data_IF_187953565255
#
_entry.id   IF_187953565255
#
_cell.length_a   1.000
_cell.length_b   1.000
_cell.length_c   1.000
_cell.angle_alpha   90.00
_cell.angle_beta   90.00
_cell.angle_gamma   90.00
#
_symmetry.space_group_name_H-M   'P 1'
#
loop_
_entity.id
_entity.type
_entity.pdbx_description
1 polymer ?
#
# COMPACT_ATOMS: atom_id res chain seq x y z
N UNK A 1 53.57 18.39 68.06
CA UNK A 1 53.46 17.60 66.74
C UNK A 1 52.31 17.01 66.59
N UNK A 2 51.78 17.37 65.55
CA UNK A 2 51.08 17.37 64.32
C UNK A 2 49.77 16.98 64.54
N UNK A 3 48.54 17.79 64.46
CA UNK A 3 47.67 17.18 64.06
C UNK A 3 46.73 16.91 63.04
N UNK A 4 46.19 15.30 62.24
CA UNK A 4 45.77 15.17 61.14
C UNK A 4 44.08 15.02 61.26
N UNK A 5 43.62 16.20 60.16
CA UNK A 5 42.42 16.49 59.66
C UNK A 5 41.78 15.19 58.98
N UNK A 6 41.22 14.62 59.59
CA UNK A 6 40.09 13.44 57.99
C UNK A 6 39.70 13.89 57.39
N UNK A 7 39.93 14.11 56.12
CA UNK A 7 39.29 14.56 54.64
C UNK A 7 38.05 13.03 54.58
N UNK A 8 37.12 13.66 54.65
CA UNK A 8 35.89 12.87 54.31
C UNK A 8 35.70 12.91 52.68
N UNK A 9 35.92 12.75 51.88
CA UNK A 9 35.53 12.92 50.32
C UNK A 9 34.14 12.15 50.45
N UNK A 10 33.00 13.36 50.58
CA UNK A 10 31.55 13.26 49.21
C UNK A 10 31.60 12.48 48.23
N UNK A 11 31.29 11.49 47.42
CA UNK A 11 31.11 11.35 46.18
C UNK A 11 29.74 11.32 45.83
N UNK A 12 30.01 12.21 45.50
CA UNK A 12 28.37 13.03 44.28
C UNK A 12 28.11 11.80 43.58
N UNK A 13 26.97 10.94 43.42
CA UNK A 13 26.51 10.53 42.37
C UNK A 13 25.42 10.90 41.56
N UNK A 14 26.11 11.26 40.44
CA UNK A 14 25.53 12.08 39.49
C UNK A 14 24.56 10.64 38.60
N UNK A 15 23.65 10.86 38.91
CA UNK A 15 22.20 9.39 38.34
C UNK A 15 22.00 10.68 37.10
N UNK A 16 22.41 9.94 36.01
CA UNK A 16 21.00 10.42 34.81
C UNK A 16 20.44 9.60 34.59
N UNK A 17 19.04 10.46 35.13
CA UNK A 17 17.67 10.15 34.43
C UNK A 17 17.88 10.78 32.89
N UNK A 18 17.52 9.76 32.39
CA UNK A 18 17.17 9.99 30.54
C UNK A 18 15.89 10.87 30.47
N UNK A 19 16.21 11.80 30.27
CA UNK A 19 15.28 12.74 30.03
C UNK A 19 14.14 12.23 28.41
N UNK A 20 13.27 11.54 28.43
CA UNK A 20 12.33 11.20 27.44
C UNK A 20 11.76 12.50 26.94
N UNK A 21 12.47 12.93 25.96
CA UNK A 21 11.35 14.65 24.91
C UNK A 21 10.20 13.59 24.82
N UNK A 22 9.37 13.88 25.41
CA UNK A 22 8.15 13.50 24.69
C UNK A 22 8.10 14.54 23.58
N UNK A 23 8.06 14.60 22.13
CA UNK A 23 7.98 15.58 21.15
C UNK A 23 6.11 15.53 21.44
N UNK A 24 5.91 17.23 21.14
CA UNK A 24 4.64 17.15 21.56
C UNK A 24 3.89 16.96 20.55
N UNK A 25 2.75 16.09 20.72
CA UNK A 25 1.96 14.81 19.80
C UNK A 25 2.53 14.22 18.82
N UNK A 26 2.09 12.43 18.93
CA UNK A 26 2.37 12.18 17.84
C UNK A 26 1.99 12.01 16.51
N UNK A 27 2.24 12.15 15.16
CA UNK A 27 1.21 12.28 13.98
C UNK A 27 2.18 10.90 13.20
N UNK A 28 1.12 10.61 12.00
CA UNK A 28 1.74 9.81 10.78
C UNK A 28 2.29 10.78 10.19
N UNK A 29 3.98 10.59 10.06
CA UNK A 29 5.07 10.99 9.30
C UNK A 29 4.57 11.06 7.45
N UNK A 30 4.62 11.93 6.59
CA UNK A 30 3.88 12.33 5.58
C UNK A 30 5.20 13.24 4.62
N UNK A 31 6.23 12.45 4.18
CA UNK A 31 7.21 12.78 3.45
C UNK A 31 7.25 12.57 1.91
N UNK A 32 6.50 12.88 1.40
CA UNK A 32 6.07 12.74 0.15
C UNK A 32 7.54 12.33 -1.07
N UNK A 33 9.24 12.29 -1.08
CA UNK A 33 9.90 12.32 -1.22
C UNK A 33 10.33 11.20 -1.34
N UNK A 34 10.00 10.02 -0.79
CA UNK A 34 10.40 8.09 -0.28
C UNK A 34 8.73 7.53 0.01
N UNK A 35 8.95 6.86 -0.02
CA UNK A 35 8.16 5.44 0.01
C UNK A 35 8.05 4.58 1.65
N UNK A 36 8.88 5.00 1.69
CA UNK A 36 9.29 4.91 3.61
C UNK A 36 8.47 5.43 4.35
N UNK A 37 8.59 6.95 4.02
CA UNK A 37 8.51 8.20 4.77
C UNK A 37 7.55 8.49 4.88
N UNK A 38 6.07 7.75 4.44
CA UNK A 38 5.00 8.49 4.10
C UNK A 38 4.01 7.17 4.36
N UNK A 39 2.82 7.22 4.48
CA UNK A 39 1.92 5.73 4.39
C UNK A 39 1.98 5.06 2.76
N UNK A 40 2.51 4.12 3.17
CA UNK A 40 2.63 3.09 1.56
C UNK A 40 1.41 1.83 1.38
N UNK A 41 1.02 1.32 0.60
CA UNK A 41 0.92 1.80 -0.88
C UNK A 41 0.73 3.49 -1.15
N UNK A 42 0.68 3.85 -2.08
CA UNK A 42 1.03 5.04 -2.21
C UNK A 42 0.81 5.95 -4.04
N UNK A 43 -0.24 6.53 -4.55
CA UNK A 43 -0.59 6.83 -5.85
C UNK A 43 0.44 7.97 -6.25
N UNK A 44 1.09 8.94 -5.36
CA UNK A 44 2.06 9.30 -5.38
C UNK A 44 3.56 8.73 -5.90
N UNK A 45 3.83 7.92 -5.94
CA UNK A 45 4.73 6.51 -7.06
C UNK A 45 4.44 5.86 -7.49
N UNK A 46 3.15 6.78 -8.58
CA UNK A 46 3.12 6.47 -10.14
C UNK A 46 2.55 7.31 -11.15
N UNK A 47 2.72 7.18 -12.16
CA UNK A 47 2.55 7.57 -13.21
C UNK A 47 1.53 8.19 -13.36
N UNK A 48 0.95 8.96 -14.55
CA UNK A 48 -0.60 8.63 -15.35
C UNK A 48 -0.38 8.30 -16.76
N UNK A 49 -1.00 7.33 -17.03
CA UNK A 49 -0.61 5.93 -18.04
C UNK A 49 -1.75 5.54 -18.58
N UNK A 50 -2.41 6.42 -19.38
CA UNK A 50 -3.97 5.97 -20.02
C UNK A 50 -3.52 4.57 -20.79
N UNK A 51 -2.83 4.14 -21.05
CA UNK A 51 -2.57 2.92 -21.85
C UNK A 51 -2.65 1.46 -20.64
N UNK A 52 -2.58 1.93 -19.82
CA UNK A 52 -3.18 1.11 -18.64
C UNK A 52 -4.36 1.14 -18.28
N UNK A 53 -5.01 -0.18 -18.04
CA UNK A 53 -6.63 -0.45 -17.49
C UNK A 53 -7.08 0.61 -16.20
N UNK A 54 -5.92 0.63 -15.21
CA UNK A 54 -6.16 1.50 -14.07
C UNK A 54 -6.05 3.00 -14.33
N UNK A 55 -5.24 3.58 -15.54
CA UNK A 55 -5.25 4.97 -15.76
C UNK A 55 -3.52 5.28 -15.17
N UNK A 56 -2.96 4.21 -14.52
CA UNK A 56 -1.52 4.61 -13.88
C UNK A 56 -0.68 3.06 -14.15
N UNK A 57 0.45 3.62 -14.07
CA UNK A 57 1.77 2.71 -14.26
C UNK A 57 2.76 3.10 -13.03
N UNK A 58 3.06 1.99 -12.01
CA UNK A 58 4.20 2.21 -10.99
C UNK A 58 5.52 3.01 -11.21
N UNK A 59 5.91 3.67 -10.47
CA UNK A 59 6.83 5.08 -10.53
C UNK A 59 7.57 5.03 -9.25
N UNK A 60 8.45 4.11 -8.87
CA UNK A 60 8.82 3.88 -7.54
C UNK A 60 10.40 4.61 -8.11
N UNK A 61 10.71 5.39 -6.97
CA UNK A 61 12.63 5.98 -6.94
C UNK A 61 13.53 4.56 -6.75
N UNK A 62 14.37 4.82 -7.60
CA UNK A 62 15.64 3.82 -8.02
C UNK A 62 16.82 4.16 -6.83
N UNK A 63 17.35 3.42 -6.46
CA UNK A 63 18.48 3.96 -5.38
C UNK A 63 19.93 4.12 -6.36
N UNK A 64 21.01 4.64 -5.58
CA UNK A 64 21.97 4.49 -7.48
C UNK A 64 22.61 2.94 -7.76
N UNK A 65 22.00 3.27 -9.17
CA UNK A 65 22.04 1.64 -9.35
C UNK A 65 23.77 1.32 -9.67
N UNK A 66 24.46 2.13 -9.37
CA UNK A 66 25.88 2.38 -9.28
C UNK A 66 26.50 0.71 -8.27
N UNK A 67 26.03 1.24 -7.06
CA UNK A 67 25.90 0.50 -6.09
C UNK A 67 24.68 -0.70 -5.64
N UNK A 68 23.81 -0.47 -6.01
CA UNK A 68 22.57 -1.37 -6.03
C UNK A 68 21.76 -1.70 -7.19
N UNK A 69 22.92 -2.54 -7.98
CA UNK A 69 22.31 -2.46 -9.59
C UNK A 69 20.95 -3.90 -9.93
N UNK A 70 21.13 -4.48 -8.52
CA UNK A 70 20.01 -5.36 -8.13
C UNK A 70 18.68 -4.86 -8.16
N UNK A 71 18.79 -3.63 -7.17
CA UNK A 71 17.52 -3.42 -6.98
C UNK A 71 17.11 -2.38 -7.69
N UNK A 72 17.94 -1.98 -8.92
CA UNK A 72 16.97 -1.04 -10.08
C UNK A 72 16.57 -2.10 -10.60
N UNK A 73 17.22 -3.27 -11.13
CA UNK A 73 16.39 -4.07 -11.87
C UNK A 73 15.42 -4.48 -11.20
N UNK A 74 15.03 -4.77 -10.23
CA UNK A 74 13.77 -5.28 -9.61
C UNK A 74 12.71 -4.24 -9.29
N UNK A 75 13.22 -3.11 -9.27
CA UNK A 75 11.76 -1.45 -9.42
C UNK A 75 11.63 -1.60 -11.00
N UNK A 76 12.66 -1.55 -12.30
CA UNK A 76 12.59 -1.52 -13.18
C UNK A 76 11.32 -2.81 -13.40
N UNK A 77 11.37 -4.01 -13.22
CA UNK A 77 10.06 -4.74 -13.43
C UNK A 77 8.53 -3.89 -12.60
N UNK A 78 8.75 -3.42 -11.32
CA UNK A 78 7.62 -3.32 -10.40
C UNK A 78 6.88 -1.86 -11.23
N UNK A 79 8.37 -0.94 -12.16
CA UNK A 79 7.64 0.10 -12.91
C UNK A 79 6.90 -0.39 -14.04
N UNK A 80 6.58 -1.30 -14.30
CA UNK A 80 5.85 -2.28 -15.51
C UNK A 80 4.57 -2.19 -14.79
N UNK A 81 4.23 -2.28 -13.74
CA UNK A 81 2.85 -2.65 -13.19
C UNK A 81 2.01 -1.42 -13.17
N UNK A 82 0.55 -1.83 -13.60
CA UNK A 82 -0.24 -1.18 -13.72
C UNK A 82 -0.67 -0.44 -12.33
N UNK A 83 -0.93 -0.96 -10.88
CA UNK A 83 -0.90 -0.53 -9.39
C UNK A 83 -0.11 -1.60 -8.75
N UNK A 84 -0.48 -1.39 -7.73
CA UNK A 84 0.02 -1.99 -6.71
C UNK A 84 -0.95 -3.46 -5.91
N UNK A 85 -0.27 -4.40 -5.50
CA UNK A 85 -0.73 -5.57 -5.17
C UNK A 85 -2.70 -5.72 -4.37
N UNK A 86 -3.58 -6.11 -4.87
CA UNK A 86 -4.56 -6.41 -4.34
C UNK A 86 -4.77 -7.25 -2.85
N UNK A 87 -3.41 -7.72 -2.18
CA UNK A 87 -3.16 -7.71 -1.44
C UNK A 87 -1.94 -7.06 -0.58
N UNK A 88 -1.49 -5.71 -0.05
CA UNK A 88 -0.69 -4.83 -0.14
C UNK A 88 -0.22 -5.13 1.30
N UNK A 89 0.87 -5.65 1.57
CA UNK A 89 1.50 -4.63 2.61
C UNK A 89 1.70 -3.49 3.32
N UNK A 90 0.50 -3.14 4.03
CA UNK A 90 0.41 -1.68 4.08
C UNK A 90 1.50 -0.97 5.16
N UNK A 91 2.61 0.21 5.31
CA UNK A 91 3.54 0.90 5.99
C UNK A 91 2.79 2.16 6.45
N UNK A 92 2.86 2.28 7.51
CA UNK A 92 2.46 3.74 8.07
C UNK A 92 3.31 4.34 8.90
N UNK A 93 4.73 4.97 8.76
CA UNK A 93 5.40 5.60 9.62
C UNK A 93 4.90 6.85 10.35
N UNK A 94 5.37 6.66 11.56
CA UNK A 94 4.70 7.78 12.77
C UNK A 94 5.75 8.50 13.29
N UNK A 95 5.85 9.86 13.82
CA UNK A 95 6.94 10.69 14.45
C UNK A 95 7.38 10.05 15.71
N UNK A 96 6.61 9.61 16.79
CA UNK A 96 7.10 8.62 18.17
C UNK A 96 5.77 7.56 18.06
N UNK A 97 6.39 7.08 19.23
CA UNK A 97 5.53 5.61 19.93
C UNK A 97 3.59 5.87 19.58
N UNK A 98 3.32 4.73 19.02
CA UNK A 98 2.00 4.52 19.51
C UNK A 98 1.45 3.44 20.39
N UNK A 99 0.09 3.59 21.05
CA UNK A 99 -0.70 2.66 21.66
C UNK A 99 -0.92 1.42 20.47
N UNK A 100 -0.36 0.27 20.62
CA UNK A 100 -0.81 -0.67 19.10
C UNK A 100 -2.60 -1.03 19.51
N UNK A 101 -2.32 -1.58 21.02
CA UNK A 101 -4.06 -1.55 21.06
C UNK A 101 -4.97 -0.64 20.64
N UNK A 102 -5.15 0.52 20.84
CA UNK A 102 -5.94 1.63 19.94
C UNK A 102 -6.19 1.55 18.25
N UNK A 103 -5.07 0.52 17.46
CA UNK A 103 -5.25 0.31 16.32
C UNK A 103 -6.20 -1.05 15.71
N UNK A 104 -7.51 -0.72 15.11
CA UNK A 104 -8.04 -1.52 14.87
C UNK A 104 -8.88 -1.15 13.63
N UNK A 105 -10.09 -1.74 12.79
CA UNK A 105 -10.79 -1.38 11.71
C UNK A 105 -11.83 -0.39 11.69
N UNK A 106 -11.74 -0.30 12.79
CA UNK A 106 -12.35 1.22 12.95
C UNK A 106 -11.75 2.81 12.88
N UNK A 107 -10.39 2.44 13.54
CA UNK A 107 -8.93 3.65 13.45
C UNK A 107 -8.27 3.19 12.36
N UNK A 108 -8.43 2.18 12.01
CA UNK A 108 -7.16 2.08 10.32
C UNK A 108 -8.16 1.53 9.47
N UNK A 109 -8.54 1.82 8.70
CA UNK A 109 -8.99 0.70 7.71
C UNK A 109 -9.22 1.81 6.22
N UNK A 110 -9.28 0.93 4.89
CA UNK A 110 -9.40 1.46 3.50
C UNK A 110 -10.75 1.76 3.02
N UNK A 111 -10.93 2.55 2.00
CA UNK A 111 -12.18 2.78 1.49
C UNK A 111 -12.28 2.66 -0.18
N UNK A 112 -13.31 1.72 -0.62
CA UNK A 112 -12.95 1.36 -2.17
C UNK A 112 -13.78 2.67 -2.43
N UNK A 113 -12.92 3.77 -3.57
CA UNK A 113 -13.78 4.43 -3.89
C UNK A 113 -14.14 4.71 -5.59
N UNK A 114 -14.34 2.73 -5.75
CA UNK A 114 -14.38 2.42 -7.18
C UNK A 114 -13.27 1.53 -8.13
N UNK A 115 -13.82 0.96 -8.62
CA UNK A 115 -12.93 0.72 -10.20
C UNK A 115 -13.17 1.73 -11.20
N UNK A 116 -11.74 2.22 -11.75
CA UNK A 116 -12.39 3.07 -13.09
C UNK A 116 -13.10 2.84 -14.22
N UNK A 117 -12.79 1.73 -14.45
CA UNK A 117 -14.37 1.30 -15.55
C UNK A 117 -15.87 1.98 -15.06
N UNK A 118 -15.98 1.21 -14.29
CA UNK A 118 -17.85 1.38 -13.47
C UNK A 118 -17.94 1.35 -12.50
N UNK A 119 -16.78 2.07 -11.63
CA UNK A 119 -17.28 2.82 -9.78
C UNK A 119 -17.43 1.33 -9.07
N UNK A 120 -17.38 -0.19 -9.57
CA UNK A 120 -17.59 -1.36 -9.05
C UNK A 120 -17.24 -1.26 -7.16
N UNK A 121 -17.71 -1.75 -6.27
CA UNK A 121 -17.23 -1.53 -4.92
C UNK A 121 -17.19 -0.39 -4.31
N UNK A 122 -17.51 1.17 -4.75
CA UNK A 122 -17.29 2.14 -4.36
C UNK A 122 -17.89 2.49 -3.05
N UNK A 123 -17.59 2.87 -1.73
CA UNK A 123 -18.08 2.48 -0.48
C UNK A 123 -17.97 1.93 0.11
N UNK A 124 -16.79 0.59 -0.34
CA UNK A 124 -17.17 -0.49 0.56
C UNK A 124 -15.87 0.03 1.42
N UNK A 125 -16.39 -0.35 2.73
CA UNK A 125 -15.78 -0.13 3.33
C UNK A 125 -14.47 -1.47 3.79
N UNK A 126 -13.11 -1.88 4.03
CA UNK A 126 -12.11 -3.08 4.55
C UNK A 126 -11.63 -2.63 5.02
N UNK A 127 -11.14 -3.65 6.66
CA UNK A 127 -10.84 -3.59 7.60
C UNK A 127 -9.44 -4.17 7.61
N UNK A 128 -8.45 -3.88 8.53
CA UNK A 128 -7.54 -4.32 8.54
C UNK A 128 -7.01 -5.90 9.54
N UNK A 129 -6.24 -6.46 8.88
CA UNK A 129 -5.69 -7.36 9.68
C UNK A 129 -4.12 -7.36 9.98
N UNK A 130 -3.89 -8.59 10.79
CA UNK A 130 -2.23 -8.98 10.91
C UNK A 130 -1.33 -7.64 11.42
N UNK A 131 -1.76 -6.90 12.28
CA UNK A 131 -1.05 -5.10 13.03
C UNK A 131 0.01 -5.74 13.73
N UNK A 132 1.04 -5.31 12.78
CA UNK A 132 2.25 -5.39 13.14
C UNK A 132 3.29 -4.15 13.75
N UNK A 133 3.89 -4.13 14.78
CA UNK A 133 4.75 -2.44 15.58
C UNK A 133 6.38 -2.50 15.10
N UNK A 134 7.00 -2.22 14.46
CA UNK A 134 8.49 -1.74 14.82
C UNK A 134 8.98 -0.84 15.12
N UNK A 135 9.43 -0.69 16.34
CA UNK A 135 9.75 -0.04 17.50
C UNK A 135 10.57 0.78 16.83
N UNK A 136 11.98 -0.10 15.88
CA UNK A 136 12.83 0.88 15.80
C UNK A 136 12.73 1.98 14.26
N UNK A 137 11.82 1.72 13.45
CA UNK A 137 11.33 2.77 12.39
C UNK A 137 10.35 3.47 12.86
N UNK A 138 9.72 3.11 14.39
CA UNK A 138 8.44 3.42 14.51
C UNK A 138 7.07 3.64 13.00
N UNK A 139 6.87 2.40 12.80
CA UNK A 139 6.23 2.01 11.77
C UNK A 139 5.54 1.18 12.09
N UNK A 140 3.84 0.84 11.44
CA UNK A 140 3.02 0.30 11.71
C UNK A 140 2.66 -0.71 10.53
N UNK A 141 2.46 -1.75 10.48
CA UNK A 141 2.37 -2.51 9.37
C UNK A 141 0.97 -3.15 9.61
N UNK A 142 0.61 -2.95 8.25
CA UNK A 142 -0.92 -3.96 8.70
C UNK A 142 -1.27 -4.69 7.13
N UNK A 143 -2.16 -5.56 6.83
CA UNK A 143 -2.60 -5.68 5.65
C UNK A 143 -4.42 -5.77 5.52
N UNK A 144 -4.77 -5.94 4.21
CA UNK A 144 -6.69 -5.51 4.42
C UNK A 144 -6.79 -6.99 5.06
N UNK A 145 -8.03 -6.86 5.92
CA UNK A 145 -8.78 -8.41 6.01
C UNK A 145 -9.69 -8.43 5.01
N UNK A 146 -9.71 -8.49 3.90
CA UNK A 146 -10.29 -8.90 2.64
C UNK A 146 -9.26 -8.85 1.28
N UNK A 147 -9.38 -9.88 0.36
CA UNK A 147 -8.76 -9.18 -0.71
C UNK A 147 -9.41 -8.21 -1.37
N UNK A 148 -8.74 -7.03 -2.14
CA UNK A 148 -8.64 -5.86 -2.73
C UNK A 148 -9.60 -6.07 -4.03
N UNK A 149 -10.62 -5.63 -4.77
CA UNK A 149 -10.96 -5.78 -6.06
C UNK A 149 -9.68 -5.25 -6.49
N UNK A 150 -9.51 -5.93 -7.25
CA UNK A 150 -8.17 -5.52 -8.51
C UNK A 150 -9.04 -4.30 -9.80
N UNK A 151 -7.61 -3.34 -10.07
CA UNK A 151 -8.00 -1.70 -11.08
C UNK A 151 -9.35 -0.99 -10.32
N UNK A 152 -8.77 -0.95 -8.55
CA UNK A 152 -9.93 -0.67 -7.89
C UNK A 152 -9.39 0.79 -6.86
N UNK A 153 -9.71 2.15 -7.08
CA UNK A 153 -8.75 2.60 -5.86
C UNK A 153 -9.43 3.12 -4.51
N UNK A 154 -8.56 2.74 -3.79
CA UNK A 154 -8.02 2.52 -2.22
C UNK A 154 -8.15 4.23 -1.86
N UNK A 155 -8.66 4.40 -0.47
CA UNK A 155 -7.85 5.17 -0.03
C UNK A 155 -7.97 4.75 1.72
N UNK A 156 -6.69 4.74 1.98
CA UNK A 156 -5.94 4.02 3.21
C UNK A 156 -6.42 5.24 4.47
N UNK A 157 -7.14 5.29 5.15
CA UNK A 157 -7.98 6.03 5.96
C UNK A 157 -7.00 5.68 7.93
N UNK A 158 -6.55 6.92 8.31
CA UNK A 158 -5.79 6.55 9.76
C UNK A 158 -6.80 7.98 10.60
N UNK A 159 -7.74 7.18 11.55
CA UNK A 159 -8.23 8.50 12.77
C UNK A 159 -7.24 9.01 13.76
N UNK A 160 -7.81 10.10 14.96
CA UNK A 160 -7.52 10.07 15.64
C UNK A 160 -7.80 9.17 17.02
N UNK A 161 -8.74 8.22 16.35
CA UNK A 161 -8.74 6.87 17.47
C UNK A 161 -7.95 6.31 17.50
N UNK A 162 -6.73 5.97 16.85
CA UNK A 162 -5.10 5.60 16.67
C UNK A 162 -4.50 6.83 18.03
N UNK A 163 -4.29 6.08 19.56
CA UNK A 163 -3.44 6.67 20.40
C UNK A 163 -2.06 6.91 20.31
N UNK A 164 -1.11 7.45 20.76
CA UNK A 164 -0.07 7.65 21.50
C UNK A 164 0.33 6.98 22.65
N UNK A 165 1.30 6.87 22.42
CA UNK A 165 1.65 5.86 23.78
C UNK A 165 1.34 6.42 25.04
N UNK A 166 1.14 7.61 25.07
CA UNK A 166 0.49 8.24 26.89
C UNK A 166 -1.15 8.28 26.56
N UNK A 167 -1.66 6.96 25.82
CA UNK A 167 -3.07 7.93 25.99
C UNK A 167 -3.29 8.81 24.98
N UNK A 168 -2.65 9.83 24.47
CA UNK A 168 -3.30 10.73 23.61
C UNK A 168 -3.59 11.17 22.35
N UNK A 169 -4.84 11.12 21.82
CA UNK A 169 -5.04 11.84 20.41
C UNK A 169 -3.90 11.83 19.65
N UNK A 170 -3.94 11.26 18.32
CA UNK A 170 -2.88 11.89 17.14
C UNK A 170 -2.92 12.91 16.54
N UNK A 171 -2.28 13.99 16.42
CA UNK A 171 -2.11 14.70 15.36
C UNK A 171 -1.94 14.51 14.20
N UNK A 172 -2.79 15.69 13.50
CA UNK A 172 -3.16 15.45 11.50
C UNK A 172 -1.30 15.15 11.32
N UNK A 173 -0.83 16.17 12.21
CA UNK A 173 1.02 16.25 11.36
C UNK A 173 1.27 16.50 9.86
N UNK A 174 0.05 17.81 9.80
CA UNK A 174 0.40 18.75 7.95
C UNK A 174 -0.84 17.54 7.58
N UNK A 175 -1.76 16.71 7.61
CA UNK A 175 -2.34 16.33 6.93
C UNK A 175 -3.28 17.33 6.58
N UNK A 176 -4.17 17.98 7.61
CA UNK A 176 -4.54 19.45 7.06
C UNK A 176 -3.83 20.43 6.09
N UNK A 177 -2.54 20.62 5.78
CA UNK A 177 -2.00 21.60 4.83
C UNK A 177 -1.97 20.45 3.43
N UNK A 178 -2.05 19.33 3.56
CA UNK A 178 -2.24 18.18 1.91
C UNK A 178 -3.74 19.29 1.53
N UNK A 179 -4.58 19.30 2.15
CA UNK A 179 -5.93 20.12 1.69
C UNK A 179 -5.73 21.24 1.00
N UNK A 180 -4.50 22.27 1.21
CA UNK A 180 -3.87 23.30 1.37
C UNK A 180 -3.24 23.72 -0.63
N UNK A 181 -3.33 24.75 -0.52
CA UNK A 181 -2.81 24.93 -2.00
C UNK A 181 -1.19 24.94 -2.13
N UNK A 182 -0.99 23.31 -2.45
CA UNK A 182 0.67 23.17 -2.67
C UNK A 182 1.41 23.93 -3.54
N UNK A 183 2.26 24.43 -3.11
CA UNK A 183 3.57 25.21 -4.38
C UNK A 183 4.51 23.98 -4.86
N UNK A 184 4.66 22.97 -4.32
CA UNK A 184 5.13 21.37 -5.22
C UNK A 184 4.55 20.81 -6.20
N UNK A 185 4.70 21.36 -7.47
CA UNK A 185 4.39 20.71 -8.73
C UNK A 185 4.42 19.15 -9.00
N UNK A 186 5.36 18.57 -8.33
CA UNK A 186 5.55 17.27 -8.37
C UNK A 186 4.61 16.40 -7.82
N UNK A 187 4.12 17.40 -6.21
CA UNK A 187 3.08 16.49 -5.41
C UNK A 187 1.50 17.24 -5.88
N UNK A 188 1.35 17.96 -6.70
CA UNK A 188 0.50 18.87 -6.57
C UNK A 188 -1.03 17.76 -7.35
N UNK A 189 -0.64 17.13 -8.30
CA UNK A 189 -1.80 16.19 -8.89
C UNK A 189 -1.95 14.99 -7.61
N UNK A 190 -1.55 14.51 -7.34
CA UNK A 190 -1.71 13.84 -5.87
C UNK A 190 -2.21 14.48 -4.96
N UNK A 191 -1.55 15.24 -4.84
CA UNK A 191 -2.62 16.19 -3.17
C UNK A 191 -4.11 16.61 -3.59
N UNK A 192 -4.72 16.86 -5.00
CA UNK A 192 -5.78 17.16 -5.70
C UNK A 192 -6.47 15.58 -5.41
N UNK A 193 -5.65 14.62 -6.17
CA UNK A 193 -6.78 13.33 -6.13
C UNK A 193 -7.30 12.54 -4.40
N UNK A 194 -6.34 12.73 -4.13
CA UNK A 194 -6.31 12.39 -2.29
C UNK A 194 -7.38 13.33 -2.18
N UNK A 195 -7.23 14.89 -2.29
CA UNK A 195 -8.65 15.84 -1.80
C UNK A 195 -9.94 15.45 -2.49
N UNK A 196 -9.84 14.81 -3.25
CA UNK A 196 -10.91 14.67 -4.10
C UNK A 196 -11.54 13.21 -3.41
N UNK A 197 -10.62 12.30 -3.15
CA UNK A 197 -11.51 10.80 -2.75
C UNK A 197 -11.91 11.29 -1.22
N UNK A 198 -10.98 12.21 -0.37
CA UNK A 198 -11.21 12.21 1.11
C UNK A 198 -12.83 13.55 1.00
N UNK A 199 -13.43 14.06 0.16
CA UNK A 199 -14.65 14.33 -0.33
C UNK A 199 -15.99 13.07 -0.15
N UNK A 200 -15.31 11.86 -0.07
CA UNK A 200 -16.54 10.92 -0.06
C UNK A 200 -16.79 10.69 1.54
N UNK A 201 -17.85 10.22 1.46
CA UNK A 201 -18.61 10.29 3.05
C UNK A 201 -17.60 8.82 3.68
N UNK A 202 -17.31 9.08 4.50
CA UNK A 202 -15.70 7.65 5.05
C UNK A 202 -16.81 7.54 6.37
N UNK A 203 -16.96 6.32 6.36
CA UNK A 203 -17.82 5.19 7.54
C UNK A 203 -16.24 5.28 8.70
N UNK A 204 -16.70 5.79 9.87
CA UNK A 204 -15.62 5.91 10.76
C UNK A 204 -15.69 6.67 12.11
N UNK A 205 -15.25 6.73 13.26
CA UNK A 205 -15.64 7.53 14.52
C UNK A 205 -14.22 8.14 14.66
N UNK A 206 -14.30 8.88 14.78
CA UNK A 206 -13.09 10.39 15.29
C UNK A 206 -12.79 10.85 13.51
N UNK A 207 -11.80 11.68 13.71
CA UNK A 207 -11.10 12.68 12.83
C UNK A 207 -10.37 12.31 12.69
N UNK A 208 -10.02 12.19 10.75
CA UNK A 208 -9.22 11.47 9.86
C UNK A 208 -7.44 12.56 10.40
N UNK A 209 -6.50 12.12 10.31
CA UNK A 209 -5.55 12.35 10.78
C UNK A 209 -4.33 12.43 9.87
N UNK A 210 -4.43 11.16 8.82
CA UNK A 210 -3.71 11.05 8.20
C UNK A 210 -4.67 9.96 6.65
N UNK A 211 -4.23 9.99 5.72
CA UNK A 211 -4.93 9.17 4.25
C UNK A 211 -3.68 9.00 3.24
N UNK A 212 -3.50 8.13 2.76
CA UNK A 212 -3.18 7.75 1.54
C UNK A 212 -4.12 7.12 0.65
N UNK A 213 -3.78 7.71 -0.64
CA UNK A 213 -4.56 7.03 -2.24
C UNK A 213 -3.70 5.96 -2.84
N UNK A 214 -4.59 5.17 -3.30
CA UNK A 214 -3.49 4.02 -4.21
C UNK A 214 -4.45 3.25 -4.64
N UNK A 215 -4.33 2.93 -6.08
CA UNK A 215 -4.50 1.98 -6.79
C UNK A 215 -4.60 0.41 -7.15
N UNK A 216 -5.38 -0.32 -6.95
CA UNK A 216 -4.71 -1.72 -6.97
C UNK A 216 -4.68 -2.30 -8.59
N UNK A 217 -3.75 -3.14 -8.90
CA UNK A 217 -3.43 -3.63 -10.07
C UNK A 217 -4.50 -4.46 -10.53
N UNK A 218 -4.38 -4.64 -11.97
CA UNK A 218 -5.14 -5.79 -12.80
C UNK A 218 -4.05 -6.56 -12.96
N UNK A 219 -4.87 -8.25 -12.01
CA UNK A 219 -4.47 -9.58 -11.93
C UNK A 219 -5.26 -10.31 -12.92
N UNK A 220 -6.33 -9.94 -13.42
CA UNK A 220 -7.28 -10.97 -14.55
C UNK A 220 -7.07 -10.69 -15.72
N UNK A 221 -6.99 -9.64 -16.10
CA UNK A 221 -6.87 -8.38 -17.34
C UNK A 221 -6.21 -9.80 -18.64
N UNK A 222 -5.20 -10.44 -18.27
CA UNK A 222 -4.60 -11.30 -19.23
C UNK A 222 -5.47 -12.47 -19.52
N UNK A 223 -5.96 -13.18 -18.18
CA UNK A 223 -6.79 -14.13 -18.38
C UNK A 223 -8.27 -13.88 -19.07
N UNK A 224 -8.50 -12.89 -18.78
CA UNK A 224 -10.04 -12.12 -19.25
C UNK A 224 -9.80 -12.38 -20.96
N UNK A 225 -8.58 -11.44 -21.38
CA UNK A 225 -8.57 -11.44 -23.01
C UNK A 225 -8.26 -12.55 -23.94
N UNK A 226 -7.50 -13.55 -23.19
CA UNK A 226 -7.30 -15.21 -23.46
C UNK A 226 -8.77 -15.86 -23.45
N UNK A 227 -9.46 -15.80 -22.76
CA UNK A 227 -10.62 -16.55 -22.62
C UNK A 227 -11.97 -15.65 -23.89
N UNK A 228 -12.02 -14.14 -23.18
CA UNK A 228 -12.29 -13.55 -24.49
C UNK A 228 -12.51 -13.92 -26.53
N UNK A 229 -10.61 -14.32 -26.35
CA UNK A 229 -10.51 -14.82 -28.04
C UNK A 229 -10.59 -15.83 -28.27
N UNK A 230 -10.77 -16.86 -27.36
CA UNK A 230 -11.30 -18.35 -27.22
C UNK A 230 -12.85 -18.28 -27.69
N UNK A 231 -13.61 -17.50 -26.40
CA UNK A 231 -14.76 -17.65 -26.79
C UNK A 231 -15.42 -17.16 -28.27
N UNK A 232 -14.35 -16.02 -28.92
CA UNK A 232 -14.48 -15.74 -30.34
C UNK A 232 -14.07 -16.11 -31.21
N UNK A 233 -12.82 -17.44 -31.09
CA UNK A 233 -12.47 -18.54 -31.63
C UNK A 233 -13.71 -19.42 -32.59
N UNK A 234 -13.57 -19.71 -33.35
CA UNK A 234 -14.71 -20.64 -33.80
C UNK A 234 -13.82 -21.79 -34.30
N UNK A 235 -13.34 -22.59 -33.34
CA UNK A 235 -11.98 -23.80 -33.79
C UNK A 235 -12.69 -24.71 -35.39
N UNK A 236 -12.23 -25.03 -36.05
CA UNK A 236 -12.43 -25.74 -36.74
C UNK A 236 -12.78 -26.69 -36.48
N UNK A 237 -14.13 -27.70 -36.67
CA UNK A 237 -14.36 -28.88 -36.55
C UNK A 237 -13.30 -29.81 -36.16
N UNK A 238 -13.45 -30.86 -35.03
CA UNK A 238 -12.07 -31.47 -34.45
C UNK A 238 -12.18 -32.36 -35.79
N UNK A 239 -11.00 -32.41 -36.62
CA UNK A 239 -10.73 -33.73 -37.63
C UNK A 239 -10.04 -34.79 -36.99
N UNK A 240 -10.96 -35.80 -37.08
CA UNK A 240 -9.98 -36.89 -36.47
C UNK A 240 -9.00 -37.81 -37.56
N UNK A 241 -8.70 -37.14 -39.13
CA UNK A 241 -8.11 -37.54 -40.12
C UNK A 241 -6.87 -37.26 -39.76
N UNK A 242 -6.22 -38.35 -38.42
CA UNK A 242 -5.04 -37.80 -38.08
C UNK A 242 -3.85 -39.24 -38.41
N UNK A 243 -4.62 -39.53 -39.63
CA UNK A 243 -3.23 -40.80 -40.41
C UNK A 243 -3.31 -40.38 -41.46
N UNK A 244 -2.42 -41.36 -42.67
CA UNK A 244 -2.25 -41.36 -43.58
C UNK A 244 -1.80 -43.31 -44.17
N UNK A 245 -2.89 -43.42 -44.86
CA UNK A 245 -2.78 -44.93 -45.57
C UNK A 245 -2.61 -45.20 -46.49
N UNK A 246 -1.99 -45.47 -47.65
CA UNK A 246 -2.12 -45.66 -49.31
C UNK A 246 -2.13 -44.06 -50.02
N UNK A 247 -1.33 -43.24 -49.06
CA UNK A 247 -1.65 -41.52 -49.68
C UNK A 247 -3.72 -40.81 -49.43
N UNK A 248 -3.70 -41.84 -48.64
CA UNK A 248 -5.20 -41.11 -48.46
C UNK A 248 -4.97 -41.14 -47.03
N UNK A 249 -6.34 -39.76 -46.06
CA UNK A 249 -6.17 -39.46 -45.08
C UNK A 249 -6.88 -40.30 -44.48
N UNK A 250 -6.54 -41.05 -43.41
CA UNK A 250 -7.32 -42.24 -42.36
C UNK A 250 -7.90 -41.36 -41.36
N UNK A 251 -9.03 -41.81 -41.02
CA UNK A 251 -9.49 -41.95 -39.38
C UNK A 251 -9.23 -42.73 -38.15
N UNK A 252 -8.73 -42.04 -37.62
CA UNK A 252 -8.58 -42.49 -35.96
C UNK A 252 -9.88 -43.08 -35.18
N UNK A 253 -10.72 -43.61 -35.36
CA UNK A 253 -11.95 -44.41 -34.56
C UNK A 253 -11.74 -45.62 -34.17
N UNK A 254 -12.26 -46.07 -33.12
CA UNK A 254 -11.88 -47.40 -32.92
C UNK A 254 -12.72 -47.97 -33.31
N UNK A 255 -13.41 -49.10 -33.85
CA UNK A 255 -14.10 -49.47 -34.73
C UNK A 255 -15.34 -50.33 -33.57
N UNK A 256 -16.20 -49.95 -33.38
CA UNK A 256 -17.42 -50.42 -32.65
C UNK A 256 -18.08 -51.90 -33.21
N UNK A 257 -17.30 -52.90 -34.48
CA UNK A 257 -18.18 -53.99 -34.78
C UNK A 257 -17.01 -55.06 -34.23
N UNK A 258 -16.91 -55.49 -33.25
CA UNK A 258 -16.67 -56.35 -31.98
C UNK A 258 -17.21 -56.73 -31.05
N UNK A 259 -18.52 -57.42 -31.25
CA UNK A 259 -18.84 -57.67 -29.92
C UNK A 259 -19.44 -58.69 -30.20
#
# INVERSE_FOLDING_TARGET
>A
MKASLGRRMAATVFLSLPLTVFADGVSVRFDLSSPSASPFPSDRFTLTDGSQLTGRRVNLPKPDCGQRPSDCADIDVLNTLDGFSTQPRITIPFTGDIDVSSVNSDTVFLMNLGDTDGFAGAGQKVGINQVLWDPATKTLVVQPDALLNEHSRYVLVVTDGVRDAAGKALKSGGFGEIFGVGQDRDTAEYRRDLRDAMRAPLPGNGRVVAATLFSTQTISADLYKIMKTVKQSRPEPASFMVGSANGAAVRAVFPLNTL
#
